data_IF_979471315492
#
_entry.id   IF_979471315492
#
_cell.length_a   1.000
_cell.length_b   1.000
_cell.length_c   1.000
_cell.angle_alpha   90.00
_cell.angle_beta   90.00
_cell.angle_gamma   90.00
#
_symmetry.space_group_name_H-M   'P 1'
#
loop_
_entity.id
_entity.type
_entity.pdbx_description
1 polymer ?
#
# COMPACT_ATOMS: atom_id res chain seq x y z
N UNK A 1 -1.46 5.17 8.92
CA UNK A 1 -0.61 4.44 8.07
C UNK A 1 -0.04 3.91 8.40
N UNK A 2 -0.22 2.12 8.27
CA UNK A 2 0.26 1.47 9.37
C UNK A 2 1.77 1.01 8.31
N UNK A 3 2.71 1.29 8.87
CA UNK A 3 4.46 0.67 8.33
C UNK A 3 4.56 -0.36 9.17
N UNK A 4 4.72 -1.73 8.96
CA UNK A 4 5.15 -2.79 9.75
C UNK A 4 6.47 -3.10 9.15
N UNK A 5 7.42 -3.00 10.31
CA UNK A 5 8.88 -2.78 9.63
C UNK A 5 9.68 -4.30 10.60
N UNK A 6 9.81 -5.41 9.57
CA UNK A 6 10.23 -6.49 10.22
C UNK A 6 11.86 -6.12 10.01
N UNK A 7 12.38 -5.73 11.70
CA UNK A 7 13.71 -5.48 11.38
C UNK A 7 14.33 -6.32 12.36
N UNK A 8 15.84 -5.95 12.20
CA UNK A 8 16.94 -7.19 12.99
C UNK A 8 17.27 -6.51 14.15
N UNK A 9 17.46 -5.32 14.30
CA UNK A 9 17.62 -4.69 15.70
C UNK A 9 16.44 -3.49 15.89
N UNK A 10 16.10 -3.51 17.80
CA UNK A 10 14.95 -2.63 17.63
C UNK A 10 15.83 -1.28 18.07
N UNK A 11 17.16 -0.66 17.54
CA UNK A 11 18.03 0.39 18.00
C UNK A 11 17.43 1.55 17.57
N UNK A 12 16.63 1.82 16.93
CA UNK A 12 16.85 3.28 15.45
C UNK A 12 14.78 3.11 15.10
N UNK A 13 13.64 2.70 15.58
CA UNK A 13 12.80 2.56 14.65
C UNK A 13 12.12 3.84 14.59
N UNK A 14 12.22 4.58 15.68
CA UNK A 14 12.00 6.15 15.84
C UNK A 14 11.75 6.72 14.27
N UNK A 15 12.98 6.62 13.83
CA UNK A 15 13.83 7.74 12.41
C UNK A 15 13.74 6.52 10.95
N UNK A 16 12.99 5.65 11.28
CA UNK A 16 13.34 4.10 9.90
C UNK A 16 12.56 4.57 9.34
N UNK A 17 12.87 5.17 7.79
CA UNK A 17 11.41 4.97 6.57
C UNK A 17 11.67 3.13 6.04
N UNK A 18 10.36 2.93 5.60
CA UNK A 18 10.06 1.74 5.52
C UNK A 18 11.21 1.05 4.36
N UNK A 19 11.63 1.72 3.83
CA UNK A 19 12.38 1.57 2.19
C UNK A 19 14.08 1.51 2.91
N UNK A 20 14.13 1.69 4.10
CA UNK A 20 15.35 1.31 5.39
C UNK A 20 15.32 -0.06 5.99
N UNK A 21 14.32 -0.87 5.92
CA UNK A 21 14.23 -2.16 6.58
C UNK A 21 15.02 -3.51 5.34
N UNK A 22 15.10 -4.01 6.36
CA UNK A 22 16.13 -5.47 5.55
C UNK A 22 15.11 -6.22 4.87
N UNK A 23 13.54 -6.00 4.85
CA UNK A 23 12.57 -6.66 4.75
C UNK A 23 11.29 -6.15 3.99
N UNK A 24 12.14 -5.03 3.33
CA UNK A 24 11.48 -4.20 2.08
C UNK A 24 12.16 -3.89 1.11
N UNK A 25 11.77 -3.96 -0.48
CA UNK A 25 12.52 -4.32 -1.71
C UNK A 25 11.53 -3.15 -2.44
N UNK A 26 12.27 -1.88 -3.06
CA UNK A 26 11.16 -1.32 -4.15
C UNK A 26 11.61 -1.85 -4.99
N UNK A 27 10.24 -1.92 -5.83
CA UNK A 27 9.91 -2.53 -7.64
C UNK A 27 10.02 -0.99 -8.16
N UNK A 28 10.49 0.11 -8.04
CA UNK A 28 10.28 1.25 -8.58
C UNK A 28 11.88 1.74 -9.38
N UNK A 29 11.35 2.07 -10.60
CA UNK A 29 12.04 2.55 -11.60
C UNK A 29 11.61 2.00 -12.85
N UNK A 30 12.99 2.07 -14.05
CA UNK A 30 12.23 1.26 -14.99
C UNK A 30 10.81 -0.04 -15.29
N UNK A 31 9.68 -0.25 -16.01
CA UNK A 31 9.15 -1.06 -16.49
C UNK A 31 9.18 -0.77 -17.36
N UNK A 32 9.19 -2.67 -18.06
CA UNK A 32 8.64 -2.50 -20.07
C UNK A 32 7.00 -2.11 -20.06
N UNK A 33 6.89 -1.35 -20.85
CA UNK A 33 5.03 -0.66 -20.62
C UNK A 33 4.66 -0.86 -22.41
N UNK A 34 3.82 -1.07 -22.50
CA UNK A 34 2.31 -1.33 -23.66
C UNK A 34 1.60 -0.57 -23.59
N UNK A 35 0.94 0.61 -24.30
CA UNK A 35 -0.08 1.25 -24.48
C UNK A 35 -1.19 1.04 -25.31
N UNK A 36 -2.12 0.51 -25.22
CA UNK A 36 -3.40 1.04 -26.15
C UNK A 36 -4.48 2.24 -25.59
N UNK A 37 -5.06 2.20 -27.02
CA UNK A 37 -5.97 3.30 -26.64
C UNK A 37 -7.73 2.53 -26.43
N UNK A 38 -7.72 1.38 -26.54
CA UNK A 38 -8.72 0.47 -26.40
C UNK A 38 -8.24 -0.94 -26.03
N UNK A 39 -9.28 -1.67 -24.35
CA UNK A 39 -9.09 -2.46 -24.23
C UNK A 39 -8.74 -3.82 -25.18
N UNK A 40 -9.64 -4.24 -26.13
CA UNK A 40 -9.57 -4.99 -27.62
C UNK A 40 -8.12 -5.12 -28.09
N UNK A 41 -7.56 -3.73 -28.09
CA UNK A 41 -5.96 -3.70 -28.96
C UNK A 41 -4.91 -4.12 -27.51
N UNK A 42 -5.27 -4.90 -26.76
CA UNK A 42 -4.50 -4.94 -25.59
C UNK A 42 -3.30 -6.26 -25.63
N UNK A 43 -2.30 -6.44 -25.46
CA UNK A 43 -1.71 -7.99 -25.85
C UNK A 43 -2.70 -8.87 -24.65
N UNK A 44 -3.25 -10.20 -25.15
CA UNK A 44 -4.03 -10.56 -23.90
C UNK A 44 -3.12 -11.71 -22.62
N UNK A 45 -1.70 -11.91 -23.97
CA UNK A 45 -0.50 -13.20 -22.99
C UNK A 45 0.40 -12.83 -22.78
N UNK A 46 0.41 -10.99 -22.55
CA UNK A 46 1.52 -10.45 -21.92
C UNK A 46 2.38 -11.08 -20.69
N UNK A 47 1.41 -11.54 -19.62
CA UNK A 47 1.40 -12.15 -18.52
C UNK A 47 2.30 -13.41 -18.24
N UNK A 48 2.47 -13.86 -19.20
CA UNK A 48 3.14 -15.12 -19.76
C UNK A 48 4.94 -15.43 -19.88
N UNK A 49 5.44 -15.89 -19.18
CA UNK A 49 6.74 -15.71 -19.08
C UNK A 49 7.90 -15.65 -19.97
N UNK A 50 7.48 -16.69 -20.74
CA UNK A 50 8.18 -16.42 -22.31
C UNK A 50 7.11 -15.44 -22.91
N UNK A 51 6.49 -14.35 -22.59
CA UNK A 51 5.88 -13.30 -23.74
C UNK A 51 7.39 -12.43 -24.02
N UNK A 52 7.62 -12.12 -25.26
CA UNK A 52 8.38 -11.30 -26.20
C UNK A 52 8.29 -9.51 -25.46
N UNK A 53 8.71 -8.71 -24.66
CA UNK A 53 8.64 -7.78 -24.41
C UNK A 53 9.35 -6.50 -24.72
N UNK A 54 10.74 -7.16 -25.37
CA UNK A 54 11.96 -6.82 -25.76
C UNK A 54 11.65 -5.28 -26.75
N UNK A 55 10.59 -5.03 -27.92
CA UNK A 55 9.73 -3.93 -28.24
C UNK A 55 9.28 -2.97 -27.68
N UNK A 56 8.98 -3.52 -26.33
CA UNK A 56 8.31 -2.15 -25.82
C UNK A 56 8.79 -1.63 -25.14
N UNK A 57 8.09 0.11 -24.71
CA UNK A 57 8.47 1.05 -24.09
C UNK A 57 9.19 0.93 -22.97
N UNK A 58 9.92 1.61 -22.30
CA UNK A 58 10.10 1.33 -20.89
C UNK A 58 9.47 2.81 -20.06
N UNK A 59 8.97 2.74 -19.03
CA UNK A 59 8.34 3.84 -18.16
C UNK A 59 8.87 3.81 -17.01
N UNK A 60 9.20 4.70 -16.29
CA UNK A 60 9.12 5.27 -14.76
C UNK A 60 8.13 4.74 -13.91
N UNK A 61 7.97 3.67 -13.37
CA UNK A 61 7.42 3.55 -12.10
C UNK A 61 7.71 4.20 -10.70
N UNK A 62 7.33 5.19 -10.03
CA UNK A 62 5.76 5.27 -10.39
C UNK A 62 5.44 6.30 -11.20
N UNK A 63 4.88 6.71 -12.10
CA UNK A 63 4.28 7.92 -13.00
C UNK A 63 2.34 7.70 -13.21
N UNK A 64 2.46 8.77 -13.87
CA UNK A 64 1.25 8.65 -14.89
C UNK A 64 1.69 8.90 -16.32
N UNK A 65 0.93 7.55 -16.86
CA UNK A 65 1.63 7.59 -18.25
C UNK A 65 1.22 9.18 -19.56
N UNK A 66 -0.44 9.18 -19.06
CA UNK A 66 -0.62 10.48 -19.48
C UNK A 66 0.20 11.88 -19.77
N UNK A 67 0.76 11.50 -18.23
CA UNK A 67 1.91 13.22 -18.27
C UNK A 67 3.72 12.63 -18.90
N UNK A 68 3.66 11.20 -18.60
CA UNK A 68 5.00 11.03 -18.84
C UNK A 68 5.35 11.03 -20.55
N UNK A 69 4.20 10.43 -20.85
CA UNK A 69 3.80 10.62 -22.42
C UNK A 69 3.66 12.20 -23.19
N UNK A 70 3.78 13.21 -22.77
CA UNK A 70 3.97 14.21 -23.14
C UNK A 70 5.48 14.89 -23.78
N UNK A 71 5.17 14.93 -25.34
CA UNK A 71 6.79 14.95 -26.00
C UNK A 71 7.23 16.73 -25.78
N UNK A 72 8.05 16.83 -26.46
CA UNK A 72 8.67 18.07 -26.35
C UNK A 72 8.13 19.07 -27.14
N UNK A 73 7.43 18.27 -28.30
CA UNK A 73 6.47 18.81 -28.86
C UNK A 73 5.15 19.14 -28.71
N UNK A 74 4.99 19.04 -27.51
CA UNK A 74 3.44 18.87 -27.22
C UNK A 74 2.73 17.52 -27.33
N UNK A 75 2.92 16.54 -27.90
CA UNK A 75 2.39 15.95 -28.54
C UNK A 75 2.40 14.78 -27.54
N UNK A 76 1.12 13.79 -27.32
CA UNK A 76 0.90 13.19 -26.09
C UNK A 76 0.86 11.50 -27.05
N UNK A 77 2.28 10.70 -25.99
CA UNK A 77 2.14 9.30 -27.00
C UNK A 77 1.54 8.19 -25.88
N UNK A 78 1.07 8.79 -24.97
CA UNK A 78 -0.15 7.51 -24.40
C UNK A 78 -1.38 8.17 -23.60
N UNK A 79 -2.34 8.65 -24.98
CA UNK A 79 -3.55 9.60 -24.43
C UNK A 79 -3.17 11.00 -23.72
N UNK A 80 -4.33 11.71 -23.88
CA UNK A 80 -4.62 12.78 -22.77
C UNK A 80 -4.47 12.65 -21.59
N UNK A 81 -4.23 13.83 -20.55
CA UNK A 81 -4.72 13.87 -19.19
C UNK A 81 -6.34 14.32 -19.16
N UNK A 82 -6.89 13.98 -18.53
CA UNK A 82 -8.01 14.94 -18.34
C UNK A 82 -8.17 15.58 -16.86
N UNK A 83 -8.89 16.88 -16.81
CA UNK A 83 -9.27 17.15 -15.45
C UNK A 83 -10.61 16.58 -15.44
N UNK A 84 -10.66 16.89 -14.38
CA UNK A 84 -11.69 16.50 -13.24
C UNK A 84 -12.79 16.62 -12.99
N UNK A 85 -13.65 17.58 -13.21
CA UNK A 85 -15.05 17.45 -13.05
C UNK A 85 -16.07 17.14 -13.89
N UNK A 86 -15.12 16.71 -15.22
CA UNK A 86 -15.78 15.86 -16.51
C UNK A 86 -16.24 14.39 -16.32
N UNK A 87 -17.11 14.42 -17.34
CA UNK A 87 -17.89 13.09 -17.20
C UNK A 87 -17.00 12.13 -17.28
N UNK A 88 -17.40 10.61 -16.38
CA UNK A 88 -17.05 8.98 -16.32
C UNK A 88 -17.09 9.10 -18.22
N UNK A 89 -15.93 8.28 -18.76
CA UNK A 89 -15.63 7.56 -20.20
C UNK A 89 -16.50 6.82 -20.47
N UNK A 90 -17.69 6.03 -19.94
CA UNK A 90 -18.29 4.89 -20.12
C UNK A 90 -19.79 5.67 -20.71
N UNK A 91 -20.07 5.23 -21.82
CA UNK A 91 -21.41 5.60 -21.91
C UNK A 91 -22.48 4.59 -20.94
N UNK A 92 -23.17 5.11 -20.43
CA UNK A 92 -24.40 4.80 -19.54
C UNK A 92 -25.61 4.18 -20.82
N UNK A 93 -26.02 2.68 -20.34
CA UNK A 93 -26.85 2.10 -21.03
C UNK A 93 -28.56 3.11 -20.05
N UNK A 94 -28.68 3.38 -18.84
CA UNK A 94 -29.11 4.65 -18.96
C UNK A 94 -29.35 5.97 -19.51
N UNK A 95 -30.98 6.48 -19.85
CA UNK A 95 -30.72 7.70 -20.50
C UNK A 95 -30.23 8.87 -19.76
N UNK A 96 -29.10 9.43 -20.30
CA UNK A 96 -28.55 10.28 -19.01
C UNK A 96 -29.26 11.41 -19.01
N UNK A 97 -30.42 11.86 -19.36
CA UNK A 97 -31.62 12.60 -19.15
C UNK A 97 -31.98 12.70 -17.33
N UNK A 98 -31.65 11.66 -17.09
CA UNK A 98 -31.95 11.33 -15.45
C UNK A 98 -30.85 11.61 -14.34
N UNK A 99 -30.15 11.89 -14.88
CA UNK A 99 -28.66 12.01 -14.10
C UNK A 99 -28.32 13.48 -13.70
N UNK A 100 -29.03 13.86 -12.71
CA UNK A 100 -28.60 15.35 -12.41
C UNK A 100 -27.16 15.77 -11.65
N UNK A 101 -26.05 15.62 -12.52
CA UNK A 101 -24.87 15.90 -11.46
C UNK A 101 -23.71 15.31 -12.09
N UNK A 102 -23.08 16.06 -12.37
CA UNK A 102 -21.53 15.81 -12.97
C UNK A 102 -20.84 14.98 -13.10
N UNK A 103 -20.71 13.35 -12.77
CA UNK A 103 -19.48 12.66 -12.82
C UNK A 103 -19.72 12.21 -14.26
N UNK A 104 -21.28 11.73 -14.13
CA UNK A 104 -21.80 10.81 -15.33
C UNK A 104 -22.29 11.18 -16.54
N UNK A 105 -21.65 12.45 -17.19
CA UNK A 105 -21.85 12.85 -18.20
C UNK A 105 -21.12 11.94 -19.03
N UNK A 106 -21.63 11.78 -20.68
CA UNK A 106 -20.94 12.04 -22.14
C UNK A 106 -19.50 12.94 -22.25
N UNK A 107 -18.18 12.64 -22.04
CA UNK A 107 -16.99 13.38 -22.38
C UNK A 107 -17.85 13.54 -23.89
N UNK A 108 -16.96 14.88 -24.34
CA UNK A 108 -17.44 15.59 -26.07
C UNK A 108 -16.53 14.43 -26.50
N UNK A 109 -16.92 14.52 -27.93
CA UNK A 109 -16.72 13.29 -28.89
C UNK A 109 -15.25 13.55 -29.53
N UNK A 110 -14.81 15.08 -29.19
CA UNK A 110 -13.10 15.30 -29.50
C UNK A 110 -12.02 15.06 -28.63
N UNK A 111 -12.34 14.85 -27.67
CA UNK A 111 -11.80 14.18 -26.54
C UNK A 111 -11.03 12.43 -26.87
N UNK A 112 -9.90 12.18 -26.81
CA UNK A 112 -9.12 11.35 -26.75
C UNK A 112 -9.72 9.93 -26.63
N UNK A 113 -10.32 10.13 -25.39
CA UNK A 113 -10.61 9.06 -24.18
C UNK A 113 -12.01 8.55 -24.42
N UNK A 114 -12.88 9.95 -25.33
CA UNK A 114 -14.16 9.43 -25.45
C UNK A 114 -13.85 8.39 -27.28
N UNK A 115 -13.15 8.47 -27.92
CA UNK A 115 -13.15 8.03 -29.37
C UNK A 115 -12.30 6.54 -29.00
N UNK A 116 -11.25 6.67 -27.87
CA UNK A 116 -10.46 5.32 -27.07
C UNK A 116 -11.02 4.43 -26.17
N UNK A 117 -11.97 4.96 -25.23
CA UNK A 117 -13.23 4.46 -24.76
C UNK A 117 -12.66 4.17 -23.12
N UNK A 118 -11.53 3.59 -23.12
CA UNK A 118 -10.58 2.74 -22.15
C UNK A 118 -9.55 2.46 -22.11
N UNK A 119 -8.09 3.92 -21.85
CA UNK A 119 -7.11 2.95 -22.65
C UNK A 119 -6.50 2.11 -21.52
N UNK A 120 -5.53 1.05 -21.87
CA UNK A 120 -4.60 0.44 -21.04
C UNK A 120 -3.54 0.30 -21.32
N UNK A 121 -2.72 0.36 -19.89
CA UNK A 121 -1.51 -0.01 -19.77
C UNK A 121 -1.19 -1.22 -19.58
N UNK A 122 -0.27 -2.12 -20.10
CA UNK A 122 0.06 -3.33 -19.47
C UNK A 122 1.73 -3.13 -19.06
N UNK A 123 1.85 -3.34 -17.69
CA UNK A 123 3.35 -3.68 -17.31
C UNK A 123 3.88 -4.98 -17.62
N UNK A 124 5.50 -4.57 -17.57
CA UNK A 124 5.90 -6.18 -16.98
C UNK A 124 7.26 -5.32 -16.21
N UNK A 125 7.76 -6.14 -15.56
CA UNK A 125 9.16 -6.53 -14.65
C UNK A 125 9.48 -7.44 -14.11
N UNK A 126 10.96 -8.02 -14.37
CA UNK A 126 11.48 -9.00 -13.62
C UNK A 126 12.14 -8.43 -12.21
N UNK A 127 12.45 -9.34 -11.02
CA UNK A 127 12.63 -8.89 -9.88
C UNK A 127 12.98 -10.30 -9.23
N UNK A 128 13.91 -10.22 -8.10
CA UNK A 128 14.08 -11.65 -7.31
C UNK A 128 14.30 -11.33 -5.69
N UNK A 129 14.15 -12.19 -5.22
CA UNK A 129 13.88 -12.14 -3.63
C UNK A 129 14.41 -12.58 -2.86
N UNK A 130 15.67 -11.37 -1.95
CA UNK A 130 16.61 -11.73 -1.38
C UNK A 130 17.18 -13.06 -0.59
N UNK A 131 17.87 -14.15 -0.33
CA UNK A 131 17.60 -15.06 -0.07
C UNK A 131 17.80 -15.46 1.30
N UNK A 132 17.81 -14.24 2.85
CA UNK A 132 17.33 -14.07 3.87
C UNK A 132 15.74 -13.71 4.17
N UNK A 133 15.13 -13.90 3.11
CA UNK A 133 13.50 -13.66 3.07
C UNK A 133 12.96 -15.25 3.37
N UNK A 134 14.04 -16.47 2.96
CA UNK A 134 13.35 -17.67 3.32
C UNK A 134 12.67 -17.79 4.06
N UNK A 135 11.60 -18.67 4.36
CA UNK A 135 10.31 -19.15 5.01
C UNK A 135 9.52 -17.84 5.72
N UNK A 136 9.69 -16.85 5.00
CA UNK A 136 8.65 -15.21 5.60
C UNK A 136 7.63 -15.37 4.20
N UNK A 137 6.62 -14.73 4.15
CA UNK A 137 5.10 -14.45 3.31
C UNK A 137 6.10 -13.64 2.68
N UNK A 138 6.09 -13.15 1.50
CA UNK A 138 5.71 -12.29 0.64
C UNK A 138 4.75 -11.74 0.09
N UNK A 139 4.52 -10.19 0.28
CA UNK A 139 4.03 -9.01 -0.07
C UNK A 139 4.12 -8.60 -1.29
N UNK A 140 3.29 -8.29 -2.08
CA UNK A 140 3.07 -6.84 -3.23
C UNK A 140 2.87 -5.75 -2.61
N UNK A 141 3.25 -4.74 -3.03
CA UNK A 141 2.15 -3.36 -1.89
C UNK A 141 2.33 -2.43 -3.16
N UNK A 142 1.08 -2.36 -3.81
CA UNK A 142 0.97 -1.12 -4.73
C UNK A 142 0.09 0.24 -4.04
N UNK A 143 1.29 1.28 -3.83
CA UNK A 143 0.52 2.43 -3.00
C UNK A 143 -0.42 3.21 -3.70
N UNK A 144 -0.38 2.80 -5.06
CA UNK A 144 -1.69 3.61 -5.55
C UNK A 144 -1.62 3.40 -7.02
N UNK A 145 -2.96 2.90 -8.00
CA UNK A 145 -2.93 2.53 -9.47
C UNK A 145 -4.29 3.32 -9.82
N UNK A 146 -4.08 4.29 -10.28
CA UNK A 146 -5.17 4.93 -10.92
C UNK A 146 -5.75 3.70 -12.32
N UNK A 147 -6.73 3.67 -12.81
CA UNK A 147 -7.81 3.29 -11.38
C UNK A 147 -8.19 1.45 -10.86
N UNK A 148 -7.66 0.72 -12.21
CA UNK A 148 -8.43 -0.40 -12.16
C UNK A 148 -6.89 -1.59 -12.52
N UNK A 149 -6.92 -2.25 -11.59
CA UNK A 149 -5.69 -3.71 -12.65
C UNK A 149 -5.88 -4.70 -11.96
N UNK A 150 -5.11 -5.77 -12.72
CA UNK A 150 -5.33 -6.98 -12.62
C UNK A 150 -3.58 -7.35 -12.24
N UNK A 151 -3.09 -8.39 -11.68
CA UNK A 151 -1.50 -8.72 -10.95
C UNK A 151 -1.82 -10.17 -11.82
N UNK A 152 -0.56 -10.62 -12.12
CA UNK A 152 0.10 -12.06 -12.37
C UNK A 152 1.52 -11.71 -11.80
N UNK A 153 1.94 -12.85 -11.52
CA UNK A 153 3.25 -13.20 -11.23
C UNK A 153 3.67 -14.36 -11.47
N UNK A 154 4.83 -14.44 -12.21
CA UNK A 154 5.36 -15.76 -12.76
C UNK A 154 3.91 -16.70 -14.22
N UNK A 155 3.41 -15.66 -14.41
CA UNK A 155 2.34 -15.54 -15.72
C UNK A 155 1.09 -16.57 -14.91
N UNK A 156 0.92 -16.72 -13.62
CA UNK A 156 -0.52 -17.16 -12.73
C UNK A 156 -1.02 -15.95 -12.58
N UNK A 157 -2.38 -16.19 -12.24
CA UNK A 157 -3.12 -14.80 -12.23
C UNK A 157 -3.27 -14.94 -10.59
N UNK A 158 -3.27 -13.30 -9.94
CA UNK A 158 -2.90 -13.68 -8.01
C UNK A 158 -4.09 -12.79 -7.65
N UNK A 159 -4.83 -11.45 -8.72
CA UNK A 159 -6.24 -10.58 -8.72
C UNK A 159 -5.85 -9.58 -8.98
N UNK A 160 -6.89 -8.72 -8.41
CA UNK A 160 -6.82 -7.43 -8.96
C UNK A 160 -7.35 -6.44 -7.64
N UNK A 161 -7.46 -5.06 -8.48
CA UNK A 161 -7.64 -3.98 -7.36
C UNK A 161 -8.48 -2.97 -8.26
N UNK A 162 -9.25 -2.19 -7.37
CA UNK A 162 -10.34 -1.00 -7.95
C UNK A 162 -9.95 0.31 -7.49
N UNK A 163 -9.52 0.10 -6.24
CA UNK A 163 -9.46 1.13 -5.63
C UNK A 163 -8.07 2.11 -5.49
N UNK A 164 -8.29 3.26 -6.76
CA UNK A 164 -7.04 4.28 -6.80
C UNK A 164 -5.99 4.82 -5.72
N UNK A 165 -6.36 5.01 -4.15
CA UNK A 165 -6.12 5.64 -3.40
C UNK A 165 -5.40 5.31 -2.11
N UNK A 166 -5.91 4.03 -2.47
CA UNK A 166 -5.28 3.09 -1.19
C UNK A 166 -4.28 1.87 -1.44
N UNK A 167 -3.09 1.51 -0.72
CA UNK A 167 -2.60 0.37 -0.90
C UNK A 167 -3.17 -0.43 -1.41
N UNK A 168 -3.10 -1.28 -2.69
CA UNK A 168 -3.49 -2.57 -3.06
C UNK A 168 -1.85 -3.79 -2.39
N UNK A 169 -2.58 -4.86 -1.17
CA UNK A 169 -1.71 -5.46 -0.76
C UNK A 169 -1.64 -7.19 -1.28
N UNK A 170 -0.98 -7.51 -2.01
CA UNK A 170 -1.23 -8.65 -2.25
C UNK A 170 -0.07 -10.34 -1.64
N UNK A 171 -0.66 -11.42 -1.03
CA UNK A 171 0.13 -12.33 -0.41
C UNK A 171 0.58 -13.15 -1.86
N UNK A 172 2.14 -13.34 -2.69
CA UNK A 172 2.78 -13.43 -3.45
C UNK A 172 3.56 -15.25 -3.22
N UNK A 173 3.81 -15.19 -2.00
CA UNK A 173 4.44 -16.17 -1.38
C UNK A 173 4.41 -17.36 -2.78
N UNK A 174 3.10 -17.94 -2.59
CA UNK A 174 2.94 -19.54 -3.62
C UNK A 174 3.48 -18.92 -4.81
N UNK A 175 3.41 -18.19 -5.73
CA UNK A 175 3.78 -17.77 -7.15
C UNK A 175 5.17 -18.03 -7.28
N UNK A 176 5.83 -17.67 -5.96
CA UNK A 176 7.04 -17.39 -6.62
C UNK A 176 8.06 -18.85 -6.73
N UNK A 177 9.21 -18.26 -7.48
CA UNK A 177 9.92 -19.29 -8.01
C UNK A 177 11.99 -18.88 -7.50
N UNK A 178 12.30 -19.65 -7.19
CA UNK A 178 13.71 -19.58 -6.83
C UNK A 178 15.07 -18.75 -8.31
N UNK A 179 15.77 -17.41 -7.77
CA UNK A 179 15.86 -16.90 -9.22
C UNK A 179 14.95 -15.66 -9.30
N UNK A 180 14.59 -15.51 -10.68
CA UNK A 180 14.28 -14.32 -11.61
C UNK A 180 12.77 -14.66 -11.75
N UNK A 181 11.76 -13.63 -10.73
CA UNK A 181 10.79 -14.09 -11.31
C UNK A 181 10.16 -12.38 -11.90
N UNK A 182 8.76 -12.94 -12.40
CA UNK A 182 8.09 -11.73 -13.17
C UNK A 182 6.62 -11.30 -12.89
N UNK A 183 6.76 -9.69 -12.37
CA UNK A 183 5.16 -9.45 -12.51
C UNK A 183 4.69 -8.76 -13.29
N UNK A 184 3.87 -8.86 -13.87
CA UNK A 184 2.90 -8.39 -14.81
C UNK A 184 1.50 -7.56 -14.66
N UNK A 185 0.98 -6.26 -14.78
CA UNK A 185 0.17 -5.76 -14.35
C UNK A 185 -0.42 -5.31 -15.62
N UNK A 186 -1.90 -5.20 -15.86
CA UNK A 186 -2.56 -4.77 -16.54
C UNK A 186 -3.77 -3.11 -16.21
N UNK A 187 -3.44 -2.20 -16.51
CA UNK A 187 -3.97 -0.96 -15.72
C UNK A 187 -4.64 -0.52 -16.91
N UNK A 188 -6.30 -0.17 -16.34
CA UNK A 188 -7.72 0.18 -16.87
C UNK A 188 -7.24 1.66 -16.58
N UNK A 189 -7.33 2.79 -17.61
CA UNK A 189 -8.00 4.11 -17.06
C UNK A 189 -9.18 4.17 -16.18
N UNK A 190 -10.22 3.35 -16.73
CA UNK A 190 -11.49 3.51 -15.68
C UNK A 190 -11.78 2.27 -15.44
N UNK A 191 -13.05 2.36 -14.61
CA UNK A 191 -13.39 0.63 -14.48
C UNK A 191 -14.77 1.39 -13.18
N UNK A 192 -15.70 0.43 -12.92
CA UNK A 192 -17.23 0.90 -12.22
C UNK A 192 -16.99 1.82 -11.14
N UNK A 193 -15.24 1.26 -10.11
CA UNK A 193 -15.05 2.20 -9.37
C UNK A 193 -14.87 3.54 -9.59
N UNK A 194 -14.40 3.77 -10.86
CA UNK A 194 -14.09 5.37 -11.12
C UNK A 194 -15.50 6.07 -11.14
N UNK A 195 -16.67 5.69 -10.90
CA UNK A 195 -18.07 6.47 -10.76
C UNK A 195 -17.86 6.85 -9.76
N UNK A 196 -17.47 6.25 -8.70
CA UNK A 196 -17.55 6.52 -7.20
C UNK A 196 -15.97 7.50 -6.38
N UNK A 197 -15.09 7.29 -7.99
CA UNK A 197 -13.36 7.87 -7.22
C UNK A 197 -13.91 9.27 -7.95
N UNK A 198 -14.88 9.68 -8.96
CA UNK A 198 -14.49 10.80 -10.10
C UNK A 198 -14.84 11.98 -9.22
N UNK A 199 -13.92 12.68 -8.69
CA UNK A 199 -14.65 13.95 -7.52
C UNK A 199 -13.62 14.57 -8.50
N UNK A 200 -13.99 16.23 -8.11
CA UNK A 200 -12.91 17.00 -8.86
C UNK A 200 -11.44 17.44 -8.66
N UNK A 201 -10.90 16.49 -9.60
CA UNK A 201 -9.56 15.92 -9.35
C UNK A 201 -9.08 15.39 -11.21
N UNK A 202 -8.01 15.80 -11.46
CA UNK A 202 -7.46 15.32 -12.65
C UNK A 202 -6.99 13.97 -12.64
N UNK A 203 -7.79 12.92 -13.63
CA UNK A 203 -7.71 11.41 -13.39
C UNK A 203 -6.41 11.18 -14.37
N UNK A 204 -5.34 10.60 -13.75
CA UNK A 204 -4.33 10.31 -14.35
C UNK A 204 -3.68 9.41 -14.11
N UNK A 205 -4.05 8.10 -15.00
CA UNK A 205 -3.98 6.78 -15.08
C UNK A 205 -2.17 5.94 -14.85
N UNK A 206 -2.51 5.07 -14.25
CA UNK A 206 -1.25 4.34 -14.30
C UNK A 206 -1.14 4.52 -12.81
N UNK A 207 0.42 3.02 -12.67
CA UNK A 207 1.34 3.25 -11.06
C UNK A 207 1.72 4.15 -10.26
N UNK A 208 1.22 5.25 -10.11
CA UNK A 208 1.92 6.26 -9.74
C UNK A 208 2.27 6.85 -8.17
N UNK A 209 2.25 5.81 -7.62
CA UNK A 209 2.96 5.20 -6.08
C UNK A 209 3.91 4.16 -6.66
N UNK A 210 4.64 4.38 -5.09
CA UNK A 210 5.75 3.27 -4.95
C UNK A 210 5.00 1.66 -5.51
N UNK A 211 5.61 0.87 -5.63
CA UNK A 211 5.54 -0.49 -5.83
C UNK A 211 6.64 -1.22 -5.16
N UNK A 212 6.24 -1.57 -4.03
CA UNK A 212 7.44 -2.62 -3.13
C UNK A 212 6.84 -3.98 -2.71
N UNK A 213 8.09 -4.78 -2.49
CA UNK A 213 8.07 -6.43 -2.22
C UNK A 213 8.53 -6.11 0.17
N UNK A 214 7.53 -7.09 0.87
CA UNK A 214 7.50 -6.69 1.59
C UNK A 214 7.67 -8.34 2.33
N UNK A 215 8.23 -8.34 3.02
CA UNK A 215 8.86 -10.18 4.03
C UNK A 215 8.19 -9.52 5.08
N UNK A 216 7.27 -10.68 5.23
CA UNK A 216 6.78 -10.86 6.80
C UNK A 216 7.00 -12.59 7.02
N UNK A 217 7.04 -12.41 8.76
CA UNK A 217 7.06 -13.39 9.71
C UNK A 217 6.07 -14.51 9.11
N UNK A 218 5.55 -15.57 9.51
CA UNK A 218 4.10 -16.30 8.95
C UNK A 218 3.85 -16.18 10.17
N UNK A 219 3.21 -15.63 11.62
CA UNK A 219 2.97 -15.06 12.42
C UNK A 219 3.41 -13.80 12.48
N UNK A 220 2.79 -12.76 12.47
CA UNK A 220 3.01 -10.88 12.06
C UNK A 220 2.15 -9.90 12.66
N UNK A 221 2.27 -8.97 12.76
CA UNK A 221 1.05 -8.08 13.03
C UNK A 221 0.63 -7.36 11.76
N UNK A 222 -0.99 -8.18 11.61
CA UNK A 222 -1.66 -7.82 10.18
C UNK A 222 -1.60 -6.30 10.45
N UNK A 223 -2.15 -5.60 11.47
CA UNK A 223 -2.74 -4.35 11.57
C UNK A 223 -2.28 -4.22 13.14
N UNK A 224 -2.49 -2.75 12.91
CA UNK A 224 -2.41 -2.06 14.46
C UNK A 224 -3.03 -0.93 14.49
N UNK A 225 -4.00 -0.68 14.95
CA UNK A 225 -5.24 0.43 15.20
C UNK A 225 -4.89 1.24 16.62
N UNK A 226 -4.15 2.79 16.58
CA UNK A 226 -4.36 3.00 17.64
C UNK A 226 -5.24 4.39 18.13
N UNK A 227 -5.99 4.12 18.87
CA UNK A 227 -6.84 5.38 19.17
C UNK A 227 -6.50 6.36 20.51
N UNK A 228 -5.67 7.33 20.22
CA UNK A 228 -5.66 8.26 21.30
C UNK A 228 -6.74 9.03 21.91
N UNK A 229 -7.03 8.97 22.95
CA UNK A 229 -7.59 10.34 23.79
C UNK A 229 -7.24 10.40 25.18
N UNK A 230 -8.15 12.12 25.35
CA UNK A 230 -7.74 12.04 26.95
C UNK A 230 -8.86 11.82 28.05
N UNK A 231 -8.69 12.09 28.90
CA UNK A 231 -9.82 11.67 30.41
C UNK A 231 -10.28 13.06 30.79
N UNK A 232 -11.45 12.77 30.49
CA UNK A 232 -12.65 13.73 30.84
C UNK A 232 -12.43 15.13 31.53
N UNK A 233 -11.11 15.32 31.97
CA UNK A 233 -10.68 16.40 32.51
C UNK A 233 -9.32 17.55 31.77
N UNK A 234 -9.65 15.95 30.16
CA UNK A 234 -8.27 16.75 30.00
C UNK A 234 -6.41 16.92 30.01
N UNK A 235 -6.35 16.08 31.48
CA UNK A 235 -5.24 15.80 32.34
C UNK A 235 -4.21 14.75 31.42
N UNK A 236 -4.86 13.84 31.05
CA UNK A 236 -4.00 12.60 30.87
C UNK A 236 -4.63 12.15 30.23
N UNK A 237 -3.92 11.15 29.49
CA UNK A 237 -3.80 10.73 27.81
C UNK A 237 -4.05 9.06 28.22
N UNK A 238 -5.02 8.63 27.68
CA UNK A 238 -4.84 7.32 27.12
C UNK A 238 -5.22 6.62 25.67
N UNK A 239 -3.97 5.91 25.67
CA UNK A 239 -3.77 5.66 24.38
C UNK A 239 -4.03 3.62 24.12
N UNK A 240 -5.59 3.84 23.38
CA UNK A 240 -6.27 2.67 23.25
C UNK A 240 -5.53 1.96 22.19
N UNK A 241 -5.34 0.27 22.18
CA UNK A 241 -4.11 0.02 21.34
C UNK A 241 -4.65 -1.69 20.86
N UNK A 242 -4.97 -1.77 19.35
CA UNK A 242 -5.32 -3.22 18.94
C UNK A 242 -4.52 -3.56 17.85
N UNK A 243 -4.06 -4.73 17.97
CA UNK A 243 -3.40 -5.03 17.21
C UNK A 243 -3.87 -6.51 16.88
N UNK A 244 -4.00 -6.67 15.50
CA UNK A 244 -4.61 -7.97 14.45
C UNK A 244 -3.33 -8.63 14.83
N UNK A 245 -2.82 -9.92 15.24
CA UNK A 245 -2.00 -10.80 14.75
C UNK A 245 -2.64 -11.98 14.06
N UNK A 246 -2.05 -12.53 12.52
CA UNK A 246 -2.31 -13.51 11.81
C UNK A 246 -1.06 -14.44 12.15
N UNK A 247 -1.85 -15.37 11.42
CA UNK A 247 -0.51 -17.04 11.45
C UNK A 247 -1.53 -17.33 10.00
N UNK A 248 0.00 -17.16 8.90
CA UNK A 248 -0.30 -17.84 7.93
C UNK A 248 0.53 -19.12 7.79
N UNK A 249 1.29 -19.84 9.01
CA UNK A 249 1.28 -20.80 9.43
C UNK A 249 0.92 -22.04 9.44
N UNK A 250 1.07 -23.45 9.25
CA UNK A 250 0.75 -24.41 9.02
C UNK A 250 -0.09 -25.03 10.23
N UNK A 251 0.53 -24.09 11.64
CA UNK A 251 0.81 -24.77 13.29
C UNK A 251 0.18 -23.75 13.67
N UNK A 252 -0.63 -23.95 14.96
CA UNK A 252 -1.11 -23.04 15.66
C UNK A 252 0.13 -22.39 16.31
N UNK A 253 -0.20 -21.20 16.58
CA UNK A 253 1.17 -20.02 17.10
C UNK A 253 0.60 -19.99 18.72
N UNK A 254 1.39 -19.83 19.78
CA UNK A 254 1.12 -20.49 21.22
C UNK A 254 2.21 -19.41 21.97
N UNK A 255 1.98 -18.83 23.21
CA UNK A 255 3.02 -17.91 23.95
C UNK A 255 3.57 -17.05 23.34
N UNK A 256 2.72 -16.12 22.48
CA UNK A 256 3.54 -14.98 21.90
C UNK A 256 3.05 -13.41 22.57
N UNK A 257 3.48 -12.62 22.84
CA UNK A 257 3.34 -11.13 23.79
C UNK A 257 3.46 -10.37 22.68
N UNK A 258 2.45 -9.17 22.65
CA UNK A 258 3.09 -7.81 22.22
C UNK A 258 3.60 -6.81 23.26
N UNK A 259 5.11 -6.63 22.89
CA UNK A 259 5.30 -5.53 24.19
C UNK A 259 5.15 -4.37 23.55
N UNK A 260 4.88 -3.08 23.71
CA UNK A 260 4.94 -1.59 23.28
C UNK A 260 5.61 -0.81 24.29
N UNK A 261 7.00 0.23 23.31
CA UNK A 261 6.96 1.24 23.81
C UNK A 261 6.29 2.59 23.63
N UNK A 262 6.41 3.96 24.31
CA UNK A 262 5.98 5.14 23.47
C UNK A 262 7.27 5.70 23.22
N UNK A 263 7.45 6.50 22.92
CA UNK A 263 8.62 7.88 22.59
C UNK A 263 7.81 8.92 22.45
N UNK A 264 8.33 10.10 23.67
CA UNK A 264 8.07 11.40 23.13
C UNK A 264 8.90 12.09 21.60
N UNK A 265 8.01 13.14 20.96
CA UNK A 265 8.62 12.92 19.57
C UNK A 265 8.00 14.52 19.10
N UNK A 266 9.14 15.31 19.39
CA UNK A 266 9.12 16.74 19.11
C UNK A 266 9.28 17.32 17.59
N UNK A 267 8.53 17.74 17.54
CA UNK A 267 8.57 17.70 15.50
C UNK A 267 9.92 18.93 15.64
N UNK A 268 10.89 18.52 14.37
CA UNK A 268 12.07 18.97 14.53
C UNK A 268 13.03 18.98 14.98
N UNK A 269 12.92 18.41 16.48
CA UNK A 269 13.92 18.19 17.70
C UNK A 269 14.35 16.18 17.60
N UNK A 270 15.50 16.80 17.69
CA UNK A 270 15.90 15.02 17.94
C UNK A 270 15.87 14.00 19.61
N UNK A 271 15.09 14.73 20.17
CA UNK A 271 14.21 14.20 21.25
C UNK A 271 13.61 13.07 21.04
N UNK A 272 13.74 12.14 21.79
CA UNK A 272 12.88 10.51 21.40
C UNK A 272 13.08 9.84 23.04
N UNK A 273 12.75 10.50 23.92
CA UNK A 273 12.65 10.03 25.41
C UNK A 273 11.69 9.34 25.32
N UNK A 274 12.12 8.42 26.06
CA UNK A 274 10.52 6.82 26.21
C UNK A 274 9.76 7.52 27.53
N UNK A 275 8.67 7.38 26.97
CA UNK A 275 7.82 8.30 28.04
C UNK A 275 7.05 7.28 29.17
N UNK A 276 7.26 6.00 28.84
CA UNK A 276 6.94 5.02 29.71
C UNK A 276 8.61 3.99 30.08
N UNK A 277 8.95 3.98 31.03
CA UNK A 277 10.22 3.39 31.46
C UNK A 277 9.71 1.68 31.29
N UNK A 278 8.60 0.91 31.56
CA UNK A 278 8.28 -0.18 31.27
C UNK A 278 7.47 -0.79 29.60
N UNK A 279 8.47 -1.46 28.87
CA UNK A 279 7.27 -1.85 27.97
C UNK A 279 5.63 -2.81 28.45
N UNK A 280 5.05 -2.35 28.18
CA UNK A 280 3.68 -2.41 28.41
C UNK A 280 3.42 -3.95 27.83
N UNK A 281 3.62 -5.02 28.42
CA UNK A 281 3.05 -6.30 27.84
C UNK A 281 2.13 -6.61 27.83
N UNK A 282 1.78 -7.72 26.63
CA UNK A 282 0.03 -8.07 26.04
C UNK A 282 0.16 -9.49 25.74
N UNK A 283 -0.41 -10.73 26.43
CA UNK A 283 -0.41 -11.53 26.05
C UNK A 283 -1.08 -11.75 25.19
N UNK A 284 -0.66 -12.59 23.87
CA UNK A 284 -1.35 -13.13 22.29
C UNK A 284 -2.24 -14.47 22.96
N UNK A 285 -3.53 -14.26 22.27
CA UNK A 285 -4.16 -15.53 22.62
C UNK A 285 -3.78 -16.70 21.58
N UNK A 286 -4.32 -17.36 21.71
CA UNK A 286 -3.89 -18.63 20.76
C UNK A 286 -4.29 -18.76 19.65
N UNK A 287 -3.16 -18.15 18.43
CA UNK A 287 -3.87 -18.29 17.10
C UNK A 287 -3.85 -19.21 16.06
N UNK A 288 -4.98 -20.00 15.61
CA UNK A 288 -4.58 -21.18 15.27
C UNK A 288 -4.16 -21.18 13.95
N UNK A 289 -3.75 -21.92 12.86
CA UNK A 289 -3.67 -22.00 11.57
C UNK A 289 -4.23 -20.85 10.79
N UNK A 290 -4.37 -20.01 10.04
CA UNK A 290 -4.94 -19.46 9.14
C UNK A 290 -5.74 -18.48 9.78
N UNK A 291 -6.02 -18.32 10.76
CA UNK A 291 -6.58 -17.36 11.60
C UNK A 291 -6.00 -16.00 12.08
N UNK A 292 -6.60 -15.62 12.77
CA UNK A 292 -6.19 -13.91 13.27
C UNK A 292 -6.84 -13.17 14.66
N UNK A 293 -6.37 -12.90 15.69
CA UNK A 293 -6.66 -12.53 16.54
C UNK A 293 -6.41 -11.58 16.81
N UNK A 294 -7.08 -10.72 17.88
CA UNK A 294 -6.82 -9.49 18.10
C UNK A 294 -6.10 -9.26 19.21
N UNK A 295 -5.20 -8.32 19.89
CA UNK A 295 -4.35 -8.11 20.92
C UNK A 295 -4.62 -6.66 21.38
N UNK A 296 -5.87 -6.14 22.59
CA UNK A 296 -6.11 -5.23 23.09
C UNK A 296 -5.16 -4.83 24.24
N UNK A 297 -5.04 -3.95 24.19
CA UNK A 297 -4.11 -2.92 25.49
C UNK A 297 -4.11 -1.35 25.24
N UNK A 298 -4.51 -0.94 26.93
CA UNK A 298 -4.89 0.37 26.95
C UNK A 298 -3.24 1.12 27.94
N UNK A 299 -2.76 2.02 27.16
CA UNK A 299 -1.27 2.76 27.73
C UNK A 299 -1.93 3.97 28.24
N UNK A 300 -1.59 4.51 29.47
CA UNK A 300 -1.93 5.34 30.25
C UNK A 300 -0.99 6.28 30.48
N UNK A 301 -1.07 7.41 29.95
CA UNK A 301 0.04 9.17 29.55
C UNK A 301 -0.22 9.77 30.96
N UNK A 302 0.45 10.27 31.54
CA UNK A 302 0.58 11.25 32.76
C UNK A 302 1.00 12.47 31.77
N UNK A 303 0.32 13.47 31.97
CA UNK A 303 0.02 14.73 31.41
C UNK A 303 0.73 15.00 30.12
N UNK A 304 0.20 14.15 29.18
CA UNK A 304 1.15 14.17 27.80
C UNK A 304 1.12 15.49 27.07
N UNK A 305 2.29 15.84 26.33
CA UNK A 305 2.51 17.10 25.54
C UNK A 305 1.17 17.15 24.63
N UNK A 306 0.20 18.00 24.73
CA UNK A 306 -0.98 17.72 23.36
C UNK A 306 -0.42 18.69 22.22
N UNK A 307 -1.22 18.01 21.58
CA UNK A 307 -0.80 18.30 19.98
C UNK A 307 -1.84 19.99 19.70
N UNK A 308 -1.31 20.52 19.12
CA UNK A 308 -2.05 22.02 18.39
C UNK A 308 -1.08 22.33 17.43
N UNK A 309 -1.78 23.09 16.82
CA UNK A 309 -1.40 23.85 15.12
C UNK A 309 0.22 24.74 15.31
N UNK A 310 -0.06 25.70 16.44
CA UNK A 310 1.19 26.27 17.07
C UNK A 310 2.57 25.35 17.88
N UNK A 311 2.14 24.09 18.32
CA UNK A 311 2.73 23.21 18.89
C UNK A 311 2.70 21.73 18.60
N UNK A 312 3.09 21.50 17.37
CA UNK A 312 2.14 19.81 16.67
C UNK A 312 3.44 19.07 17.59
N UNK A 313 3.00 18.06 18.91
CA UNK A 313 3.85 17.56 19.04
C UNK A 313 3.18 16.13 18.96
N UNK A 314 4.33 15.61 18.54
CA UNK A 314 3.88 13.96 18.24
C UNK A 314 4.12 12.94 19.06
N UNK A 315 3.98 11.28 19.83
CA UNK A 315 4.32 10.54 19.77
C UNK A 315 4.65 9.05 18.82
N UNK A 316 5.50 8.82 19.29
CA UNK A 316 5.51 6.88 18.25
C UNK A 316 5.75 6.37 19.22
N UNK A 317 4.62 5.42 18.78
CA UNK A 317 4.42 3.75 19.34
C UNK A 317 5.20 2.87 18.72
N UNK A 318 6.31 2.35 19.29
CA UNK A 318 6.67 0.89 19.04
C UNK A 318 6.03 -0.04 19.38
N UNK A 319 5.58 -1.08 19.04
CA UNK A 319 4.65 -2.40 18.98
C UNK A 319 5.73 -3.74 18.77
N UNK A 320 6.62 -4.45 19.59
CA UNK A 320 7.00 -5.92 19.10
C UNK A 320 6.26 -7.32 19.39
N UNK A 321 6.19 -7.97 18.60
CA UNK A 321 5.31 -9.11 18.55
C UNK A 321 6.62 -10.15 19.32
N UNK A 322 6.89 -10.58 19.88
CA UNK A 322 8.01 -11.74 21.19
C UNK A 322 7.30 -12.62 21.39
N UNK A 323 8.24 -14.15 21.16
CA UNK A 323 8.03 -14.99 21.34
C UNK A 323 8.06 -15.17 22.95
N UNK A 324 8.01 -16.40 23.42
CA UNK A 324 8.42 -17.53 24.91
C UNK A 324 8.97 -16.59 25.60
N UNK A 325 10.42 -17.16 24.24
CA UNK A 325 11.91 -16.23 24.91
C UNK A 325 12.37 -15.22 25.06
N UNK A 326 11.34 -14.58 24.50
CA UNK A 326 11.32 -13.13 24.49
C UNK A 326 12.29 -12.56 23.02
N UNK A 327 12.28 -13.45 22.44
CA UNK A 327 12.90 -12.57 20.95
C UNK A 327 11.85 -12.21 19.99
N UNK A 328 12.15 -11.25 19.67
CA UNK A 328 11.42 -10.04 18.40
C UNK A 328 11.34 -10.71 17.43
N UNK A 329 9.65 -11.45 16.84
CA UNK A 329 9.71 -11.98 15.72
C UNK A 329 9.95 -10.50 14.83
N UNK A 330 8.99 -9.25 15.10
CA UNK A 330 8.29 -8.73 14.01
C UNK A 330 8.37 -7.25 15.08
N UNK A 331 8.81 -6.16 14.49
CA UNK A 331 8.40 -4.56 15.05
C UNK A 331 7.50 -3.64 14.30
N UNK A 332 6.33 -2.98 14.98
CA UNK A 332 5.75 -2.22 13.91
C UNK A 332 5.74 -0.97 14.96
N UNK A 333 4.90 0.07 14.02
CA UNK A 333 5.73 1.38 14.32
C UNK A 333 4.53 2.07 13.72
N UNK A 334 3.49 3.69 14.88
CA UNK A 334 2.51 4.32 14.84
C UNK A 334 3.23 5.79 15.26
N UNK A 335 2.76 6.63 14.33
CA UNK A 335 2.74 7.69 15.27
C UNK A 335 1.26 8.48 15.31
N UNK A 336 1.65 8.99 16.53
CA UNK A 336 0.35 9.31 17.66
C UNK A 336 0.13 11.10 17.58
N UNK A 337 -1.06 11.32 16.79
CA UNK A 337 -1.30 13.04 17.38
C UNK A 337 -2.53 13.46 18.27
N UNK A 338 -2.11 13.32 19.74
CA UNK A 338 -2.92 13.69 20.52
C UNK A 338 -2.43 14.24 21.90
#
# INVERSE_FOLDING_TARGET
DLHSFPTRRSSDLRKVLPENSAYWQSLNGDWKFNWVPNPEERPKDFYKTEFDVSGWDNIPVPSSWNIYGIQKDGTQKYGTPIYVNQPVIFQHKVAVDDWRGGVMRTPPSNWTTFKARNEVGSYRREFTIPEDWDGKEIFINFDGVDSFFYLWINGQYVGFSKNSRNTASFNITKYLVKGTNVVAVEVYRSSDGSFLEAQDMFRLPGIYRTVALQAVPQLHVRDLVVTPDLDATYTDGELKINADIRNLGKKAAKGYSMVYSLYANQLYSDDNTEVNNAGISTPVAVVEAGQEVTAETTLKVQKPNKWSAEKPYLYTLVGELKDKKGRTLETVRSEERR
#
